data_IF_176560253574
#
_entry.id   IF_176560253574
#
_cell.length_a   1.000
_cell.length_b   1.000
_cell.length_c   1.000
_cell.angle_alpha   90.00
_cell.angle_beta   90.00
_cell.angle_gamma   90.00
#
_symmetry.space_group_name_H-M   'P 1'
#
loop_
_entity.id
_entity.type
_entity.pdbx_description
1 polymer ?
#
# COMPACT_ATOMS: atom_id res chain seq x y z
N UNK A 1 39.70 -41.11 -44.75
CA UNK A 1 40.03 -40.40 -43.11
C UNK A 1 38.94 -39.87 -42.27
N UNK A 2 37.80 -39.76 -41.82
CA UNK A 2 37.29 -38.62 -41.16
C UNK A 2 38.16 -38.05 -39.83
N UNK A 3 38.68 -37.15 -39.67
CA UNK A 3 39.08 -36.07 -38.27
C UNK A 3 38.27 -36.38 -37.12
N UNK A 4 38.64 -36.69 -36.39
CA UNK A 4 38.08 -36.77 -34.83
C UNK A 4 38.19 -35.68 -33.87
N UNK A 5 37.11 -35.11 -34.02
CA UNK A 5 37.37 -33.54 -33.29
C UNK A 5 36.99 -33.97 -31.62
N UNK A 6 37.41 -33.90 -30.83
CA UNK A 6 37.78 -34.03 -29.50
C UNK A 6 36.88 -33.22 -28.63
N UNK A 7 35.36 -33.56 -28.17
CA UNK A 7 35.19 -32.25 -27.98
C UNK A 7 34.52 -32.44 -26.27
N UNK A 8 35.81 -31.17 -26.59
CA UNK A 8 35.74 -31.07 -24.98
C UNK A 8 34.85 -30.16 -23.99
N UNK A 9 34.12 -31.11 -23.30
CA UNK A 9 33.24 -30.31 -22.68
C UNK A 9 33.57 -29.86 -21.32
N UNK A 10 33.71 -28.44 -21.38
CA UNK A 10 34.08 -27.64 -20.54
C UNK A 10 32.63 -27.71 -19.76
N UNK A 11 32.86 -28.58 -18.08
CA UNK A 11 31.70 -28.07 -17.17
C UNK A 11 32.20 -26.45 -16.70
N UNK A 12 31.06 -25.75 -16.79
CA UNK A 12 30.81 -24.44 -16.51
C UNK A 12 30.79 -24.43 -15.41
N UNK A 13 31.79 -23.50 -14.58
CA UNK A 13 31.51 -23.64 -12.94
C UNK A 13 30.25 -22.53 -12.20
N UNK A 14 29.53 -23.62 -11.73
CA UNK A 14 29.00 -23.32 -10.42
C UNK A 14 28.25 -22.33 -10.74
N UNK A 15 26.51 -22.03 -10.91
CA UNK A 15 25.71 -21.34 -10.22
C UNK A 15 25.93 -20.85 -9.38
N UNK A 16 26.21 -19.29 -9.57
CA UNK A 16 26.44 -18.19 -8.83
C UNK A 16 25.01 -18.37 -8.36
N UNK A 17 24.30 -18.55 -7.56
CA UNK A 17 22.85 -18.64 -7.13
C UNK A 17 23.26 -17.16 -7.19
N UNK A 18 21.91 -16.80 -8.09
CA UNK A 18 21.83 -15.14 -8.16
C UNK A 18 20.83 -14.39 -6.75
N UNK A 19 21.97 -14.37 -5.43
CA UNK A 19 21.07 -14.26 -4.39
C UNK A 19 20.93 -12.60 -4.20
N UNK A 20 19.95 -12.99 -4.74
CA UNK A 20 19.01 -11.62 -4.64
C UNK A 20 19.73 -9.86 -5.04
N UNK A 21 19.48 -9.47 -6.25
CA UNK A 21 19.92 -8.27 -6.24
C UNK A 21 18.95 -7.64 -6.31
N UNK A 22 17.52 -7.50 -4.64
CA UNK A 22 16.61 -7.08 -4.41
C UNK A 22 16.84 -5.34 -4.69
N UNK A 23 16.36 -5.09 -6.10
CA UNK A 23 16.09 -3.97 -6.25
C UNK A 23 15.18 -3.09 -5.98
N UNK A 24 15.84 -2.27 -4.83
CA UNK A 24 14.80 -1.42 -3.93
C UNK A 24 13.87 -0.51 -4.88
N UNK A 25 13.00 -0.47 -4.76
CA UNK A 25 11.99 -0.01 -5.78
C UNK A 25 11.93 1.40 -4.96
N UNK A 26 13.13 2.36 -5.66
CA UNK A 26 13.05 4.14 -4.97
C UNK A 26 12.43 4.80 -5.67
N UNK A 27 11.85 4.34 -6.72
CA UNK A 27 10.61 5.02 -7.44
C UNK A 27 9.42 4.80 -6.69
N UNK A 28 8.88 3.96 -5.98
CA UNK A 28 8.17 4.09 -5.02
C UNK A 28 7.96 4.56 -3.86
N UNK A 29 9.14 4.48 -3.47
CA UNK A 29 9.91 4.89 -2.39
C UNK A 29 9.53 6.96 -2.35
N UNK A 30 10.08 7.21 -3.53
CA UNK A 30 9.31 8.50 -3.87
C UNK A 30 7.90 9.37 -3.95
N UNK A 31 7.04 8.24 -4.14
CA UNK A 31 5.75 8.19 -4.59
C UNK A 31 5.03 8.98 -3.20
N UNK A 32 3.91 9.83 -3.31
CA UNK A 32 3.35 9.75 -2.80
C UNK A 32 2.00 9.16 -1.85
N UNK A 33 2.02 8.13 -2.88
CA UNK A 33 1.37 7.04 -2.27
C UNK A 33 1.93 6.34 -1.17
N UNK A 34 3.33 5.93 -1.35
CA UNK A 34 3.95 5.25 -0.42
C UNK A 34 4.49 6.14 0.80
N UNK A 35 4.19 7.84 0.66
CA UNK A 35 3.98 8.34 1.70
C UNK A 35 2.40 8.25 2.91
N UNK A 36 1.56 8.15 2.13
CA UNK A 36 0.28 7.70 2.61
C UNK A 36 0.39 6.35 3.42
N UNK A 37 0.63 5.29 2.59
CA UNK A 37 0.84 4.05 3.08
C UNK A 37 1.86 4.24 4.68
N UNK A 38 2.59 5.18 4.61
CA UNK A 38 3.45 4.74 5.79
C UNK A 38 2.79 5.61 6.99
N UNK A 39 1.89 7.12 6.62
CA UNK A 39 1.25 7.88 7.04
C UNK A 39 0.13 7.11 7.91
N UNK A 40 -0.69 6.43 7.28
CA UNK A 40 -1.57 5.16 7.56
C UNK A 40 -1.04 4.74 8.78
N UNK A 41 0.12 3.59 8.29
CA UNK A 41 0.47 3.09 9.04
C UNK A 41 0.87 3.67 10.78
N UNK A 42 1.52 4.76 10.39
CA UNK A 42 2.10 5.35 11.88
C UNK A 42 0.84 5.65 12.72
N UNK A 43 -0.38 5.99 12.00
CA UNK A 43 -1.52 6.60 12.69
C UNK A 43 -2.26 5.18 12.83
N UNK A 44 -2.26 3.96 12.61
CA UNK A 44 -2.58 2.86 13.06
C UNK A 44 -2.08 2.21 14.08
N UNK A 45 -1.02 2.28 13.83
CA UNK A 45 0.12 2.29 15.12
C UNK A 45 -0.13 2.59 16.46
N UNK A 46 -0.04 4.45 16.41
CA UNK A 46 -0.15 5.25 17.74
C UNK A 46 -1.67 5.30 18.05
N UNK A 47 -2.70 4.73 17.39
CA UNK A 47 -4.36 4.94 18.04
C UNK A 47 -3.74 3.21 18.41
N UNK A 48 -3.66 2.13 17.92
CA UNK A 48 -3.65 0.82 18.58
C UNK A 48 -2.33 1.34 20.24
N UNK A 49 -1.36 1.65 20.01
CA UNK A 49 -0.55 1.96 21.24
C UNK A 49 -1.79 2.69 22.34
N UNK A 50 -1.92 3.95 21.58
CA UNK A 50 -2.77 5.19 22.47
C UNK A 50 -4.00 3.95 23.62
N UNK A 51 -5.12 3.16 23.03
CA UNK A 51 -5.58 2.53 23.33
C UNK A 51 -5.41 0.81 24.06
N UNK A 52 -4.04 0.40 23.69
CA UNK A 52 -3.76 -0.58 24.42
C UNK A 52 -3.28 -0.66 25.73
N UNK A 53 -3.57 0.31 26.46
CA UNK A 53 -3.57 0.57 28.19
C UNK A 53 -4.26 1.24 28.55
N UNK A 54 -4.97 1.63 28.15
CA UNK A 54 -6.54 2.10 28.71
C UNK A 54 -7.27 1.49 29.41
N UNK A 55 -7.79 1.11 30.53
CA UNK A 55 -8.30 0.17 31.05
C UNK A 55 -10.19 0.81 30.79
N UNK A 56 -11.33 -0.60 30.46
CA UNK A 56 -12.59 0.17 30.91
C UNK A 56 -12.52 0.80 29.04
N UNK A 57 -12.03 0.61 28.06
CA UNK A 57 -12.52 1.06 26.70
C UNK A 57 -14.40 1.02 26.71
N UNK A 58 -15.16 1.39 26.19
CA UNK A 58 -16.25 1.39 25.33
C UNK A 58 -16.15 0.05 24.31
N UNK A 59 -17.10 -0.48 23.78
CA UNK A 59 -17.12 -1.46 22.59
C UNK A 59 -16.65 -0.93 21.28
N UNK A 60 -17.01 0.19 21.12
CA UNK A 60 -16.62 1.74 20.03
C UNK A 60 -14.61 1.68 20.03
N UNK A 61 -14.42 1.59 20.93
CA UNK A 61 -12.90 2.05 21.95
C UNK A 61 -12.49 0.31 21.34
N UNK A 62 -12.91 -0.67 21.35
CA UNK A 62 -12.18 -2.09 21.40
C UNK A 62 -12.13 -2.22 19.81
N UNK A 63 -13.45 -1.89 19.62
CA UNK A 63 -13.22 -2.16 17.61
C UNK A 63 -12.33 -1.40 16.91
N UNK A 64 -12.03 0.08 17.49
CA UNK A 64 -11.13 1.36 17.13
C UNK A 64 -9.71 0.38 17.43
N UNK A 65 -9.23 -0.27 18.25
CA UNK A 65 -7.97 -1.01 18.39
C UNK A 65 -8.06 -1.97 17.40
N UNK A 66 -8.83 -2.91 17.38
CA UNK A 66 -8.56 -3.89 16.44
C UNK A 66 -8.31 -3.33 15.01
N UNK A 67 -9.28 -2.50 14.73
CA UNK A 67 -9.54 -1.88 13.47
C UNK A 67 -7.53 -1.13 12.96
N UNK A 68 -7.14 -0.77 13.75
CA UNK A 68 -6.33 0.03 13.81
C UNK A 68 -4.69 -0.73 13.58
N UNK A 69 -5.35 -2.08 14.41
CA UNK A 69 -4.02 -3.02 14.37
C UNK A 69 -3.93 -3.86 13.24
N UNK A 70 -5.32 -4.29 12.82
CA UNK A 70 -5.24 -4.97 10.98
C UNK A 70 -4.97 -3.99 10.46
N UNK A 71 -5.34 -2.83 10.51
CA UNK A 71 -5.00 -2.02 9.36
C UNK A 71 -3.54 -1.60 9.06
N UNK A 72 -3.10 -1.33 9.73
CA UNK A 72 -1.64 -1.05 10.81
C UNK A 72 -1.06 -2.45 10.15
N UNK A 73 -1.01 -3.60 10.59
CA UNK A 73 -0.67 -5.05 9.64
C UNK A 73 -0.61 -4.84 7.99
N UNK A 74 -2.19 -4.05 7.44
CA UNK A 74 -2.22 -4.35 6.09
C UNK A 74 -1.23 -3.44 5.35
N UNK A 75 -1.32 -2.62 5.99
CA UNK A 75 0.00 -1.61 5.49
C UNK A 75 1.18 -1.63 5.44
N UNK A 76 1.54 -2.24 6.83
CA UNK A 76 3.31 -2.44 6.73
C UNK A 76 3.38 -3.66 5.63
N UNK A 77 2.42 -4.70 5.47
CA UNK A 77 2.28 -5.38 4.34
C UNK A 77 2.60 -4.96 2.64
N UNK A 78 1.77 -4.20 2.42
CA UNK A 78 1.57 -3.09 1.37
C UNK A 78 2.92 -2.13 1.26
N UNK A 79 3.09 -1.26 2.02
CA UNK A 79 4.70 -1.25 1.93
C UNK A 79 5.69 -2.02 1.61
N UNK A 80 5.86 -3.50 2.36
CA UNK A 80 6.79 -3.96 2.42
C UNK A 80 6.65 -4.58 0.87
N UNK A 81 5.28 -4.99 0.35
CA UNK A 81 5.25 -5.42 -1.00
C UNK A 81 5.89 -4.26 -2.18
N UNK A 82 5.69 -3.22 -2.05
CA UNK A 82 5.63 -2.14 -2.70
C UNK A 82 7.20 -1.96 -2.85
N UNK A 83 8.32 -2.05 -1.83
CA UNK A 83 9.36 -1.82 -1.79
C UNK A 83 10.41 -3.13 -1.95
N UNK A 84 9.97 -4.07 -1.88
CA UNK A 84 10.27 -5.61 -2.67
C UNK A 84 10.22 -6.10 -4.12
N UNK A 85 9.02 -5.83 -4.91
CA UNK A 85 8.20 -5.74 -5.74
C UNK A 85 9.08 -5.75 -7.23
N UNK A 86 9.50 -7.07 -7.83
CA UNK A 86 10.45 -6.86 -8.61
C UNK A 86 9.42 -6.15 -10.32
N UNK A 87 8.23 -6.21 -10.16
CA UNK A 87 6.86 -6.03 -11.49
C UNK A 87 6.59 -4.71 -10.77
N UNK A 88 6.21 -4.01 -12.33
CA UNK A 88 6.10 -3.05 -12.65
C UNK A 88 4.23 -2.77 -11.75
N UNK A 89 3.63 -3.74 -11.60
CA UNK A 89 2.74 -4.13 -11.48
C UNK A 89 2.20 -3.67 -9.86
N UNK A 90 1.99 -2.20 -9.91
CA UNK A 90 1.93 -1.72 -8.34
C UNK A 90 0.27 -2.14 -7.63
N UNK A 91 0.76 -3.20 -6.11
CA UNK A 91 -0.31 -3.58 -5.74
C UNK A 91 -1.04 -2.25 -5.13
N UNK A 92 -1.04 -1.29 -5.26
CA UNK A 92 -1.54 0.18 -5.00
C UNK A 92 -2.99 0.32 -6.52
N UNK A 93 -2.68 -0.48 -7.12
CA UNK A 93 -3.25 -0.27 -8.25
C UNK A 93 -4.68 -1.17 -8.34
N UNK A 94 -4.64 -1.94 -7.47
CA UNK A 94 -5.57 -3.55 -7.63
C UNK A 94 -6.86 -2.60 -6.55
N UNK A 95 -7.93 -3.76 -7.15
CA UNK A 95 -8.96 -3.14 -6.60
C UNK A 95 -9.28 -3.69 -5.27
N UNK A 96 -8.37 -4.70 -4.87
CA UNK A 96 -8.00 -5.08 -2.94
C UNK A 96 -7.81 -3.81 -2.88
N UNK A 97 -6.98 -3.07 -2.96
CA UNK A 97 -6.11 -1.55 -2.25
C UNK A 97 -7.09 -0.42 -2.40
N UNK A 98 -7.80 -0.61 -3.64
CA UNK A 98 -9.28 0.28 -3.41
C UNK A 98 -10.02 0.37 -2.30
N UNK A 99 -10.58 -0.85 -2.08
CA UNK A 99 -11.29 -1.53 -1.40
C UNK A 99 -11.27 -1.17 0.14
N UNK A 100 -9.97 -2.10 0.19
CA UNK A 100 -8.82 -1.59 2.02
C UNK A 100 -9.16 -0.16 2.15
N UNK A 101 -8.94 0.58 1.08
CA UNK A 101 -8.72 2.26 1.48
C UNK A 101 -10.49 2.73 1.53
N UNK A 102 -11.68 2.74 1.00
CA UNK A 102 -12.73 2.31 0.98
C UNK A 102 -13.29 2.11 2.40
N UNK A 103 -13.24 0.81 3.09
CA UNK A 103 -13.16 0.16 4.16
C UNK A 103 -12.65 0.63 5.28
N UNK A 104 -11.47 1.09 4.94
CA UNK A 104 -10.34 1.88 5.83
C UNK A 104 -11.11 3.23 6.04
N UNK A 105 -11.50 4.26 5.34
CA UNK A 105 -12.10 5.07 5.46
C UNK A 105 -13.65 5.18 6.33
N UNK A 106 -14.60 4.33 6.15
CA UNK A 106 -15.69 4.20 6.67
C UNK A 106 -15.38 3.74 8.09
N UNK A 107 -14.63 2.42 8.14
CA UNK A 107 -14.45 2.06 9.39
C UNK A 107 -13.78 3.18 10.53
N UNK A 108 -12.77 3.89 9.95
CA UNK A 108 -11.83 4.92 11.18
C UNK A 108 -12.70 5.86 11.05
N UNK A 109 -13.79 6.17 10.25
CA UNK A 109 -14.47 7.33 10.29
C UNK A 109 -15.66 6.88 11.81
N UNK A 110 -16.25 5.69 11.39
CA UNK A 110 -17.60 5.30 12.76
C UNK A 110 -17.13 5.13 14.06
N UNK A 111 -15.86 4.36 13.87
CA UNK A 111 -15.55 3.76 15.05
C UNK A 111 -14.69 5.87 15.56
N UNK A 112 -13.85 6.08 15.07
CA UNK A 112 -13.15 7.60 15.51
C UNK A 112 -14.52 8.67 15.96
N UNK A 113 -15.47 8.71 15.55
CA UNK A 113 -16.54 9.46 15.99
C UNK A 113 -17.09 8.19 17.43
N UNK A 114 -17.54 7.43 17.16
CA UNK A 114 -18.12 6.57 18.24
C UNK A 114 -17.12 6.91 19.37
N UNK A 115 -15.71 6.83 19.12
CA UNK A 115 -14.65 6.97 20.77
C UNK A 115 -14.96 8.50 21.25
N UNK A 116 -14.67 9.23 20.15
CA UNK A 116 -14.62 10.83 20.68
C UNK A 116 -16.09 11.14 21.37
N UNK A 117 -17.41 10.27 21.06
CA UNK A 117 -18.25 10.89 21.75
C UNK A 117 -18.70 10.08 22.95
N UNK A 118 -17.63 8.64 23.34
CA UNK A 118 -18.25 8.03 24.03
C UNK A 118 -16.90 8.15 25.50
N UNK A 119 -15.99 9.30 25.01
CA UNK A 119 -14.35 8.94 25.46
C UNK A 119 -14.63 9.53 27.00
N UNK A 120 -13.97 8.88 28.13
CA UNK A 120 -14.06 9.03 29.47
C UNK A 120 -12.71 9.73 29.91
N UNK A 121 -11.73 9.20 28.94
CA UNK A 121 -10.41 10.02 29.34
C UNK A 121 -9.37 10.69 27.97
N UNK A 122 -8.35 11.62 28.24
CA UNK A 122 -8.03 12.13 27.23
C UNK A 122 -7.21 11.21 26.03
N UNK A 123 -6.99 10.33 26.37
CA UNK A 123 -5.90 9.30 25.83
C UNK A 123 -6.97 8.58 24.38
N UNK A 124 -8.22 8.42 25.13
CA UNK A 124 -9.64 7.77 24.30
C UNK A 124 -9.71 8.93 22.86
N UNK A 125 -10.10 10.27 23.48
CA UNK A 125 -10.67 11.16 22.67
C UNK A 125 -9.21 11.92 21.38
N UNK A 126 -8.15 11.49 22.40
CA UNK A 126 -6.84 11.51 21.27
C UNK A 126 -7.02 10.92 20.17
N UNK A 127 -6.91 9.40 20.80
CA UNK A 127 -7.15 7.79 19.39
C UNK A 127 -8.33 7.82 18.76
N UNK A 128 -9.31 8.85 18.98
CA UNK A 128 -10.63 8.85 18.26
C UNK A 128 -10.19 9.87 17.25
N UNK A 129 -9.63 10.86 17.56
CA UNK A 129 -9.11 11.99 16.56
C UNK A 129 -7.91 11.79 15.25
N UNK A 130 -6.99 10.78 15.89
CA UNK A 130 -6.09 10.29 15.25
C UNK A 130 -7.12 8.97 14.01
N UNK A 131 -7.68 8.12 14.49
CA UNK A 131 -8.76 7.65 14.15
C UNK A 131 -9.63 8.12 12.87
N UNK A 132 -10.15 9.60 13.19
CA UNK A 132 -10.49 10.26 12.04
C UNK A 132 -9.40 10.83 11.07
N UNK A 133 -8.39 11.16 11.33
CA UNK A 133 -7.00 11.27 10.35
C UNK A 133 -6.72 10.37 9.79
N UNK A 134 -6.78 9.10 10.11
CA UNK A 134 -6.83 8.04 9.62
C UNK A 134 -7.44 8.00 8.20
N UNK A 135 -9.09 8.01 8.74
CA UNK A 135 -9.97 7.61 7.90
C UNK A 135 -9.83 8.79 6.44
N UNK A 136 -9.35 10.08 6.86
CA UNK A 136 -9.25 11.22 5.84
C UNK A 136 -7.75 10.50 4.98
N UNK A 137 -7.26 10.13 5.85
CA UNK A 137 -6.05 9.46 4.93
C UNK A 137 -5.96 8.57 3.94
N UNK A 138 -6.97 7.50 4.16
CA UNK A 138 -7.79 6.34 3.26
C UNK A 138 -8.30 7.60 1.98
N UNK A 139 -9.07 8.07 2.57
CA UNK A 139 -10.03 8.80 1.64
C UNK A 139 -9.39 9.59 0.37
N UNK A 140 -8.44 10.33 1.03
CA UNK A 140 -7.38 10.60 -0.10
C UNK A 140 -6.54 9.65 -1.33
N UNK A 141 -5.83 8.78 -0.15
CA UNK A 141 -5.48 8.03 -1.03
C UNK A 141 -6.18 7.17 -2.37
N UNK A 142 -7.80 6.90 -1.75
CA UNK A 142 -8.68 6.64 -2.59
C UNK A 142 -9.08 7.60 -3.97
N UNK A 143 -8.76 8.65 -3.31
CA UNK A 143 -9.23 9.94 -4.38
C UNK A 143 -7.98 9.93 -5.60
N UNK A 144 -6.64 9.87 -4.82
CA UNK A 144 -5.59 9.52 -5.93
C UNK A 144 -5.50 8.74 -6.94
N UNK A 145 -5.78 8.13 -6.24
CA UNK A 145 -6.17 6.30 -7.51
C UNK A 145 -6.85 6.52 -8.14
N UNK A 146 -8.25 6.70 -8.08
CA UNK A 146 -8.90 6.98 -9.09
C UNK A 146 -8.51 8.03 -10.06
N UNK A 147 -7.84 9.49 -9.47
CA UNK A 147 -7.41 10.61 -10.81
C UNK A 147 -6.58 10.23 -11.64
N UNK A 148 -5.35 9.00 -11.07
CA UNK A 148 -4.25 8.22 -11.69
C UNK A 148 -4.73 7.62 -12.97
N UNK A 149 -5.69 7.28 -12.56
CA UNK A 149 -6.42 5.93 -13.55
C UNK A 149 -6.91 6.86 -14.87
N UNK A 150 -7.81 8.04 -14.66
CA UNK A 150 -8.43 8.71 -15.49
C UNK A 150 -7.65 9.52 -16.66
N UNK A 151 -6.41 9.71 -16.04
CA UNK A 151 -5.11 10.48 -16.99
C UNK A 151 -4.94 9.28 -18.12
N UNK A 152 -4.23 8.18 -17.26
CA UNK A 152 -4.18 7.00 -18.21
C UNK A 152 -5.10 6.63 -19.59
N UNK A 153 -6.53 6.60 -19.41
CA UNK A 153 -7.75 6.07 -20.48
C UNK A 153 -7.81 7.66 -21.41
N UNK A 154 -7.11 9.03 -20.94
CA UNK A 154 -7.05 9.92 -22.17
C UNK A 154 -6.00 10.18 -23.00
N UNK A 155 -5.02 9.67 -22.67
CA UNK A 155 -3.64 9.54 -23.99
C UNK A 155 -3.80 8.46 -24.86
N UNK A 156 -5.08 7.37 -24.68
CA UNK A 156 -5.10 6.97 -25.94
C UNK A 156 -5.82 7.25 -27.02
N UNK A 157 -6.26 8.02 -26.71
CA UNK A 157 -6.92 9.21 -27.18
C UNK A 157 -7.11 10.24 -28.60
N UNK A 158 -5.13 10.38 -28.26
CA UNK A 158 -4.96 11.10 -29.53
C UNK A 158 -3.88 10.83 -30.03
N UNK A 159 -4.11 8.79 -30.82
CA UNK A 159 -3.43 8.74 -31.71
C UNK A 159 -3.57 9.32 -33.27
N UNK A 160 -3.65 10.37 -34.13
CA UNK A 160 -4.16 10.72 -35.09
C UNK A 160 -3.78 9.44 -36.03
N UNK A 161 -4.42 8.78 -36.60
CA UNK A 161 -4.57 7.61 -37.83
C UNK A 161 -3.58 8.43 -39.04
N UNK A 162 -2.13 7.65 -38.65
CA UNK A 162 -1.49 8.10 -39.98
C UNK A 162 -1.79 7.17 -40.93
N UNK A 163 -2.56 7.89 -41.90
CA UNK A 163 -2.84 7.60 -43.35
C UNK A 163 -1.71 7.44 -44.12
N UNK A 164 -0.67 6.01 -44.31
CA UNK A 164 0.03 5.95 -45.52
C UNK A 164 -0.41 5.66 -46.31
N UNK A 165 -0.41 6.40 -47.17
CA UNK A 165 -0.73 7.11 -48.84
C UNK A 165 0.02 6.14 -49.70
N UNK A 166 0.00 4.80 -50.54
CA UNK A 166 0.88 4.13 -51.29
C UNK A 166 1.11 4.78 -52.73
N UNK A 167 2.35 5.13 -52.95
CA UNK A 167 2.86 5.09 -54.44
C UNK A 167 3.29 6.87 -54.73
#
# INVERSE_FOLDING_TARGET
>A
APTQSETTTTAAPNEKSHFWSGGFNRRFLSSVSSFLTLLELSLGIATFELLYNVTGLSTGGHLLMLISFSYGLMCLYVFLSECFSPTETSLSSTLFFFLFNVFGTVNYLACGFAVVLEAQHAETVVAGVLALISALSHLFHMYKSNNSNTVSTQGFQHQPSQTSQPV
#
